data_IF_005327601568
#
_entry.id   IF_005327601568
#
_cell.length_a   1.000
_cell.length_b   1.000
_cell.length_c   1.000
_cell.angle_alpha   90.00
_cell.angle_beta   90.00
_cell.angle_gamma   90.00
#
_symmetry.space_group_name_H-M   'P 1'
#
loop_
_entity.id
_entity.type
_entity.pdbx_description
1 polymer ?
#
# COMPACT_ATOMS: atom_id res chain seq x y z
N UNK A 1 15.79 35.85 -12.33
CA UNK A 1 14.72 35.22 -12.89
C UNK A 1 13.84 35.61 -13.35
N UNK A 2 13.32 35.68 -15.03
CA UNK A 2 12.10 36.20 -15.48
C UNK A 2 10.70 35.66 -14.69
N UNK A 3 9.90 36.83 -14.25
CA UNK A 3 8.90 36.33 -13.63
C UNK A 3 7.89 35.30 -14.20
N UNK A 4 7.74 34.39 -15.44
CA UNK A 4 6.96 33.31 -16.12
C UNK A 4 7.85 32.16 -16.07
N UNK A 5 9.44 32.39 -14.70
CA UNK A 5 9.88 31.35 -14.64
C UNK A 5 9.24 31.05 -13.17
N UNK A 6 9.53 31.73 -12.50
CA UNK A 6 8.78 31.81 -11.10
C UNK A 6 7.39 31.17 -11.46
N UNK A 7 6.32 31.89 -12.39
CA UNK A 7 5.02 31.26 -12.24
C UNK A 7 4.28 29.93 -12.87
N UNK A 8 5.78 29.30 -13.34
CA UNK A 8 5.61 27.82 -14.25
C UNK A 8 6.05 27.03 -12.90
N UNK A 9 7.05 27.52 -12.31
CA UNK A 9 7.80 26.79 -10.82
C UNK A 9 6.60 26.56 -10.13
N UNK A 10 5.59 27.54 -9.53
CA UNK A 10 4.62 27.63 -8.83
C UNK A 10 3.54 26.59 -9.23
N UNK A 11 3.13 26.71 -10.37
CA UNK A 11 1.92 25.96 -10.87
C UNK A 11 2.14 24.36 -10.77
N UNK A 12 3.79 24.13 -11.17
CA UNK A 12 4.28 22.63 -10.67
C UNK A 12 4.39 22.12 -9.35
N UNK A 13 4.41 23.13 -8.52
CA UNK A 13 4.32 22.77 -6.75
C UNK A 13 3.10 22.47 -6.81
N UNK A 14 2.01 23.46 -7.17
CA UNK A 14 0.39 23.23 -6.62
C UNK A 14 -0.18 22.10 -7.38
N UNK A 15 0.70 21.24 -8.62
CA UNK A 15 0.08 20.07 -8.76
C UNK A 15 0.75 18.70 -8.03
N UNK A 16 1.60 18.58 -6.83
CA UNK A 16 1.82 17.91 -5.97
C UNK A 16 1.26 17.45 -4.96
N UNK A 17 0.36 17.22 -4.52
CA UNK A 17 -0.54 16.80 -3.39
C UNK A 17 -1.10 15.68 -3.71
N UNK A 18 -0.52 14.18 -4.17
CA UNK A 18 -1.13 13.37 -4.25
C UNK A 18 -1.54 12.34 -3.04
N UNK A 19 -2.22 12.49 -2.27
CA UNK A 19 -2.58 11.90 -0.70
C UNK A 19 -3.78 12.47 -1.05
N UNK A 20 -5.11 11.95 -1.01
CA UNK A 20 -6.80 12.02 -0.02
C UNK A 20 -6.02 11.71 1.49
N UNK A 21 -6.40 13.48 1.52
CA UNK A 21 -6.48 13.05 3.50
C UNK A 21 -7.26 12.70 4.05
N UNK A 22 -8.37 11.87 3.48
CA UNK A 22 -9.53 10.95 3.98
C UNK A 22 -9.15 10.01 3.72
N UNK A 23 -8.59 9.09 3.89
CA UNK A 23 -8.33 7.79 3.43
C UNK A 23 -9.60 7.09 3.63
N UNK A 24 -11.00 7.50 4.27
CA UNK A 24 -12.49 6.84 4.03
C UNK A 24 -12.99 7.08 3.46
N UNK A 25 -13.31 8.41 2.73
CA UNK A 25 -14.36 9.28 1.79
C UNK A 25 -13.65 8.79 0.61
N UNK A 26 -14.20 8.13 0.06
CA UNK A 26 -13.86 7.81 -1.19
C UNK A 26 -15.32 8.80 -2.50
N UNK A 27 -15.30 9.94 -3.01
CA UNK A 27 -16.27 10.68 -3.49
C UNK A 27 -16.83 10.11 -4.47
N UNK A 28 -16.16 8.72 -5.16
CA UNK A 28 -16.72 8.07 -6.19
C UNK A 28 -17.18 6.66 -5.79
N UNK A 29 -17.42 6.45 -4.75
CA UNK A 29 -18.18 4.88 -4.28
C UNK A 29 -19.34 5.60 -3.69
N UNK A 30 -20.64 4.59 -3.38
CA UNK A 30 -21.81 4.63 -2.72
C UNK A 30 -21.46 4.68 -1.47
N UNK A 31 -22.30 5.53 -1.02
CA UNK A 31 -22.12 6.31 0.54
C UNK A 31 -22.80 4.34 1.39
N UNK A 32 -24.01 4.10 0.34
CA UNK A 32 -24.63 2.68 0.69
C UNK A 32 -24.24 1.66 0.38
N UNK A 33 -23.18 0.81 0.80
CA UNK A 33 -22.51 -0.75 0.08
C UNK A 33 -23.06 -1.49 1.10
N UNK A 34 -23.82 -2.48 0.22
CA UNK A 34 -23.94 -4.11 0.61
C UNK A 34 -23.11 -4.61 2.08
N UNK A 35 -23.45 -4.35 3.07
CA UNK A 35 -22.08 -4.72 4.48
C UNK A 35 -22.50 -6.63 4.21
N UNK A 36 -22.84 -7.35 3.48
CA UNK A 36 -22.64 -8.83 3.50
C UNK A 36 -21.81 -9.14 2.07
N UNK A 37 -21.97 -7.65 0.49
CA UNK A 37 -20.48 -8.23 0.17
C UNK A 37 -18.96 -7.23 0.35
N UNK A 38 -19.34 -6.55 1.45
CA UNK A 38 -18.10 -5.61 2.11
C UNK A 38 -17.69 -6.54 2.73
N UNK A 39 -17.94 -7.66 3.68
CA UNK A 39 -17.57 -8.88 4.34
C UNK A 39 -16.78 -10.05 3.58
N UNK A 40 -17.46 -10.27 2.51
CA UNK A 40 -17.03 -11.20 1.26
C UNK A 40 -15.58 -11.02 0.74
N UNK A 41 -15.88 -9.24 0.45
CA UNK A 41 -14.28 -8.74 -0.12
C UNK A 41 -13.18 -8.70 0.90
N UNK A 42 -13.58 -8.62 2.15
CA UNK A 42 -12.39 -8.03 3.40
C UNK A 42 -12.36 -9.72 3.21
N UNK A 43 -13.04 -10.82 3.31
CA UNK A 43 -12.24 -12.24 3.75
C UNK A 43 -11.81 -13.07 2.29
N UNK A 44 -12.06 -12.29 1.10
CA UNK A 44 -11.16 -12.65 -0.11
C UNK A 44 -9.91 -12.05 0.07
N UNK A 45 -9.94 -11.46 0.68
CA UNK A 45 -8.45 -10.37 0.58
C UNK A 45 -7.52 -10.25 1.39
N UNK A 46 -8.44 -10.92 2.45
CA UNK A 46 -7.20 -11.42 4.02
C UNK A 46 -5.69 -12.46 3.76
N UNK A 47 -6.39 -13.50 2.45
CA UNK A 47 -5.37 -14.17 2.27
C UNK A 47 -5.98 -14.20 0.21
N UNK A 48 -6.34 -13.66 -0.66
CA UNK A 48 -6.34 -13.33 -1.87
C UNK A 48 -5.20 -12.69 -2.22
N UNK A 49 -5.19 -11.23 -1.40
CA UNK A 49 -3.90 -10.23 -1.97
C UNK A 49 -2.91 -10.82 -1.84
N UNK A 50 -2.17 -10.31 -3.04
CA UNK A 50 -0.29 -11.33 -3.32
C UNK A 50 0.27 -9.58 -2.68
N UNK A 51 0.16 -9.28 -1.77
CA UNK A 51 0.83 -8.29 -1.16
C UNK A 51 1.08 -8.47 0.34
N UNK A 52 -0.20 -9.42 0.48
CA UNK A 52 0.15 -9.90 2.13
C UNK A 52 0.74 -10.77 1.85
N UNK A 53 0.89 -11.66 0.79
CA UNK A 53 1.37 -12.90 0.13
C UNK A 53 3.09 -12.72 0.10
N UNK A 54 3.05 -11.27 -0.43
CA UNK A 54 4.73 -10.79 -0.52
C UNK A 54 5.05 -10.47 0.84
N UNK A 55 4.62 -9.77 1.72
CA UNK A 55 4.99 -9.26 3.31
C UNK A 55 5.60 -10.49 4.01
N UNK A 56 4.80 -11.77 3.69
CA UNK A 56 4.82 -12.94 4.24
C UNK A 56 6.19 -13.44 3.72
N UNK A 57 5.74 -13.39 2.85
CA UNK A 57 7.61 -14.50 2.06
C UNK A 57 8.80 -13.54 2.18
N UNK A 58 8.82 -12.08 2.38
CA UNK A 58 9.89 -11.20 2.47
C UNK A 58 10.38 -10.83 3.68
N UNK A 59 9.24 -11.04 4.70
CA UNK A 59 9.39 -10.50 5.59
C UNK A 59 8.98 -10.89 7.14
N UNK A 60 8.11 -11.67 7.06
CA UNK A 60 7.72 -12.51 8.15
C UNK A 60 8.38 -13.66 8.34
N UNK A 61 8.02 -14.65 7.56
CA UNK A 61 8.49 -16.21 7.43
C UNK A 61 10.05 -16.15 7.78
N UNK A 62 10.93 -15.63 7.00
CA UNK A 62 12.44 -15.15 7.28
C UNK A 62 12.48 -14.34 8.42
N UNK A 63 11.88 -13.39 9.17
CA UNK A 63 12.35 -13.01 10.43
C UNK A 63 12.08 -14.28 11.28
N UNK A 64 10.85 -14.98 11.62
CA UNK A 64 10.77 -15.80 12.31
C UNK A 64 11.48 -17.54 11.64
N UNK A 65 12.47 -17.44 10.97
CA UNK A 65 13.23 -18.65 10.71
C UNK A 65 12.32 -20.01 10.21
N UNK A 66 11.17 -19.34 9.52
CA UNK A 66 10.36 -20.56 8.95
C UNK A 66 10.79 -21.32 7.62
N UNK A 67 10.74 -19.92 6.39
CA UNK A 67 11.47 -19.85 5.04
C UNK A 67 12.50 -19.29 5.23
N UNK A 68 13.76 -19.43 3.91
CA UNK A 68 15.08 -19.31 3.78
C UNK A 68 15.63 -19.82 2.34
N UNK A 69 16.63 -18.76 1.40
CA UNK A 69 16.86 -19.42 0.36
C UNK A 69 16.57 -18.82 -1.21
N UNK A 70 15.04 -18.45 -0.92
CA UNK A 70 14.75 -18.01 -2.34
C UNK A 70 14.91 -16.75 -1.78
N UNK A 71 15.36 -15.38 -2.95
CA UNK A 71 16.11 -14.29 -3.03
C UNK A 71 15.56 -13.22 -2.09
N UNK A 72 14.04 -13.35 -2.37
CA UNK A 72 12.84 -12.13 -1.76
C UNK A 72 13.28 -12.31 -0.27
N UNK A 73 12.90 -14.05 0.36
CA UNK A 73 12.85 -13.99 2.07
C UNK A 73 14.33 -13.59 2.52
N UNK A 74 15.26 -13.75 1.75
CA UNK A 74 16.86 -13.87 2.30
C UNK A 74 17.11 -12.53 2.08
N UNK A 75 16.87 -11.79 0.90
CA UNK A 75 17.54 -10.21 0.59
C UNK A 75 17.06 -9.42 1.67
N UNK A 76 15.19 -9.22 2.20
CA UNK A 76 15.13 -8.94 3.29
C UNK A 76 15.29 -8.93 4.33
N UNK A 77 14.01 -9.77 4.80
CA UNK A 77 14.16 -10.21 6.29
C UNK A 77 15.22 -11.03 6.44
N UNK A 78 15.54 -11.93 6.17
CA UNK A 78 16.68 -12.91 6.29
C UNK A 78 18.15 -11.88 6.50
N UNK A 79 18.26 -10.68 5.68
CA UNK A 79 19.50 -10.29 6.03
C UNK A 79 18.87 -8.77 6.97
N UNK A 80 17.64 -8.88 7.66
CA UNK A 80 17.49 -7.78 8.45
C UNK A 80 17.53 -6.49 7.72
N UNK A 81 16.79 -6.31 5.72
CA UNK A 81 17.01 -5.25 5.37
C UNK A 81 15.70 -4.11 5.62
N UNK A 82 15.70 -3.31 5.82
CA UNK A 82 14.72 -2.24 6.30
C UNK A 82 14.57 -1.46 4.61
N UNK A 83 13.38 -1.71 3.82
CA UNK A 83 13.15 -1.37 2.61
C UNK A 83 11.48 -0.66 2.84
N UNK A 84 10.95 0.41 2.67
CA UNK A 84 9.69 1.12 3.30
C UNK A 84 8.80 0.94 2.40
N UNK A 85 9.36 0.43 1.18
CA UNK A 85 8.55 0.25 -0.22
C UNK A 85 7.92 -1.13 -0.35
N UNK A 86 8.97 -1.81 0.59
CA UNK A 86 8.23 -3.29 0.84
C UNK A 86 7.50 -3.49 2.15
N UNK A 87 7.97 -3.15 2.94
CA UNK A 87 7.61 -2.81 4.35
C UNK A 87 5.80 -2.18 4.18
N UNK A 88 5.90 -1.27 3.42
CA UNK A 88 4.23 -0.37 3.42
C UNK A 88 3.26 -1.05 2.85
N UNK A 89 3.75 -1.96 2.15
CA UNK A 89 2.90 -2.87 0.72
C UNK A 89 1.60 -3.73 1.92
N UNK A 90 1.51 -4.43 2.84
CA UNK A 90 0.57 -4.13 3.88
C UNK A 90 -0.12 -3.56 4.44
N UNK A 91 0.34 -1.79 4.88
CA UNK A 91 -0.31 -0.70 5.55
C UNK A 91 -1.36 -0.45 3.99
N UNK A 92 -0.74 -0.19 3.15
CA UNK A 92 -1.63 0.46 1.59
C UNK A 92 -2.55 -0.79 1.73
N UNK A 93 -2.14 -1.96 1.22
CA UNK A 93 -3.17 -3.16 1.51
C UNK A 93 -4.66 -3.44 1.76
N UNK A 94 -4.34 -2.77 3.42
CA UNK A 94 -5.39 -2.75 4.44
C UNK A 94 -5.87 -1.78 4.91
N UNK A 95 -5.08 -0.45 4.41
CA UNK A 95 -5.48 0.57 5.55
C UNK A 95 -6.58 1.38 3.76
N UNK A 96 -5.62 1.15 2.83
CA UNK A 96 -6.05 2.03 1.36
C UNK A 96 -6.46 1.01 0.73
N UNK A 97 -6.13 -0.28 0.56
CA UNK A 97 -7.11 -0.84 -0.89
C UNK A 97 -8.50 -1.66 -0.18
N UNK A 98 -8.88 -1.35 1.02
CA UNK A 98 -10.26 -1.59 1.46
C UNK A 98 -11.41 -1.18 0.81
N UNK A 99 -10.90 0.30 0.48
CA UNK A 99 -11.86 1.42 0.39
C UNK A 99 -12.44 1.04 -1.36
N UNK A 100 -11.65 0.43 -2.08
CA UNK A 100 -12.49 -0.44 -3.58
C UNK A 100 -12.71 -1.19 -3.57
N UNK A 101 -12.66 -1.79 -2.71
CA UNK A 101 -14.24 -3.24 -2.22
C UNK A 101 -15.51 -2.36 -2.32
#
# INVERSE_FOLDING_TARGET
>A
MKPINILLILSLLLLGSCVDKDLNNDPTKSANLNPNFQLTGIELRQWGSMDIGSICNRYMSPLTQQMQGNWDATNYGGQYRNDDNQIKSLFVDYFIGLHKV
#
